data_IF_671525097152
#
_entry.id   IF_671525097152
#
_cell.length_a   1.000
_cell.length_b   1.000
_cell.length_c   1.000
_cell.angle_alpha   90.00
_cell.angle_beta   90.00
_cell.angle_gamma   90.00
#
_symmetry.space_group_name_H-M   'P 1'
#
loop_
_entity.id
_entity.type
_entity.pdbx_description
1 polymer ?
#
# COMPACT_ATOMS: atom_id res chain seq x y z
N UNK A 1 10.73 -14.00 7.83
CA UNK A 1 11.21 -12.70 6.99
C UNK A 1 10.77 -11.39 6.76
N UNK A 2 11.04 -10.42 6.83
CA UNK A 2 10.55 -9.20 6.57
C UNK A 2 11.42 -8.41 6.00
N UNK A 3 10.41 -7.57 4.77
CA UNK A 3 11.53 -6.45 4.00
C UNK A 3 11.05 -5.08 4.37
N UNK A 4 12.26 -4.28 4.66
CA UNK A 4 11.63 -3.00 5.20
C UNK A 4 12.43 -1.98 4.07
N UNK A 5 11.84 -0.71 4.04
CA UNK A 5 11.93 -0.37 3.47
C UNK A 5 12.84 1.06 4.12
N UNK A 6 14.21 0.82 3.78
CA UNK A 6 15.12 2.07 5.11
C UNK A 6 15.61 3.15 4.06
N UNK A 7 15.18 4.40 4.59
CA UNK A 7 15.58 5.73 4.42
C UNK A 7 16.39 6.00 4.56
N UNK A 8 17.65 6.17 3.01
CA UNK A 8 18.70 6.73 3.11
C UNK A 8 18.94 8.07 3.65
N UNK A 9 20.10 8.50 4.75
CA UNK A 9 20.44 9.27 5.32
C UNK A 9 19.88 10.66 4.60
N UNK A 10 18.18 11.45 4.75
CA UNK A 10 17.97 12.02 4.32
C UNK A 10 17.92 13.17 3.21
N UNK A 11 18.40 12.18 2.21
CA UNK A 11 17.99 12.31 0.77
C UNK A 11 17.02 11.39 0.03
N UNK A 12 15.90 11.50 -0.44
CA UNK A 12 14.49 11.20 -1.04
C UNK A 12 14.97 10.59 -2.20
N UNK A 13 16.05 11.02 -3.06
CA UNK A 13 16.60 10.23 -4.15
C UNK A 13 17.25 9.24 -3.95
N UNK A 14 17.41 8.66 -2.85
CA UNK A 14 18.10 7.12 -2.33
C UNK A 14 17.57 6.17 -1.83
N UNK A 15 16.14 6.52 -2.16
CA UNK A 15 15.41 5.29 -1.44
C UNK A 15 15.34 4.16 -2.03
N UNK A 16 15.71 3.23 -1.43
CA UNK A 16 16.01 1.72 -1.97
C UNK A 16 15.00 0.73 -1.11
N UNK A 17 15.15 -0.53 -1.67
CA UNK A 17 14.25 -1.78 -0.67
C UNK A 17 15.24 -2.52 -0.40
N UNK A 18 15.66 -2.56 0.88
CA UNK A 18 16.66 -3.73 1.69
C UNK A 18 15.87 -5.10 2.16
N UNK A 19 16.43 -5.65 2.71
CA UNK A 19 15.65 -6.79 2.71
C UNK A 19 16.36 -7.64 4.12
N UNK A 20 15.60 -7.55 5.54
CA UNK A 20 16.81 -8.18 6.70
C UNK A 20 16.27 -9.30 6.65
N UNK A 21 16.52 -10.85 7.43
CA UNK A 21 16.28 -11.62 7.55
C UNK A 21 16.85 -12.33 8.59
N UNK A 22 15.65 -13.03 9.78
CA UNK A 22 15.86 -13.63 10.81
C UNK A 22 15.35 -15.19 10.74
N UNK A 23 16.07 -15.55 11.46
CA UNK A 23 15.91 -17.45 11.37
C UNK A 23 15.01 -17.67 12.49
N UNK A 24 15.15 -16.47 13.70
CA UNK A 24 13.53 -17.20 14.15
C UNK A 24 12.37 -17.10 13.72
N UNK A 25 11.41 -18.15 14.14
CA UNK A 25 9.60 -18.10 13.66
C UNK A 25 9.22 -17.23 14.41
N UNK A 26 9.54 -16.95 15.25
CA UNK A 26 9.00 -15.14 16.27
C UNK A 26 9.74 -14.40 16.06
N UNK A 27 9.33 -13.21 15.25
CA UNK A 27 10.34 -12.22 15.39
C UNK A 27 10.44 -11.29 16.16
N UNK A 28 10.35 -11.56 17.41
CA UNK A 28 10.85 -11.04 18.74
C UNK A 28 12.10 -11.83 19.27
N UNK A 29 12.46 -12.69 18.91
CA UNK A 29 13.43 -13.88 19.54
C UNK A 29 14.46 -13.58 18.06
N UNK A 30 16.17 -13.53 18.26
CA UNK A 30 16.95 -14.24 17.36
C UNK A 30 17.03 -12.79 16.90
N UNK A 31 17.98 -12.62 15.67
CA UNK A 31 18.97 -11.61 15.55
C UNK A 31 18.52 -11.26 14.04
N UNK A 32 17.76 -10.17 13.31
CA UNK A 32 17.91 -9.60 11.73
C UNK A 32 19.18 -8.89 11.60
N UNK A 33 19.71 -9.98 10.45
CA UNK A 33 20.68 -10.02 9.46
C UNK A 33 20.77 -9.17 8.09
N UNK A 34 21.65 -8.31 7.92
CA UNK A 34 21.09 -7.57 6.78
C UNK A 34 21.38 -8.37 5.07
N UNK A 35 20.72 -8.71 4.37
CA UNK A 35 20.79 -9.57 2.97
C UNK A 35 21.12 -8.49 2.12
N UNK A 36 20.64 -7.51 1.83
CA UNK A 36 21.13 -6.41 1.06
C UNK A 36 20.02 -5.57 0.30
N UNK A 37 20.45 -4.56 -0.66
CA UNK A 37 19.13 -4.29 -1.28
C UNK A 37 18.87 -5.00 -2.56
N UNK A 38 17.44 -4.95 -2.69
CA UNK A 38 16.80 -5.80 -3.81
C UNK A 38 16.99 -4.84 -5.00
N UNK A 39 17.33 -5.41 -5.98
CA UNK A 39 17.69 -4.68 -7.48
C UNK A 39 16.29 -4.49 -8.27
N UNK A 40 15.83 -3.40 -8.08
CA UNK A 40 14.35 -3.34 -8.75
C UNK A 40 14.83 -2.58 -10.33
N UNK A 41 15.71 -1.95 -10.40
CA UNK A 41 15.63 -1.43 -11.77
C UNK A 41 17.50 -1.30 -11.75
N UNK A 42 18.14 -1.87 -13.31
CA UNK A 42 19.68 -1.46 -13.10
C UNK A 42 19.82 -0.51 -13.38
N UNK A 43 19.25 0.65 -14.15
CA UNK A 43 19.62 1.94 -13.71
C UNK A 43 19.52 2.98 -13.11
N UNK A 44 17.94 2.96 -12.19
CA UNK A 44 17.82 3.64 -11.37
C UNK A 44 17.10 2.45 -9.92
N UNK A 45 17.39 2.34 -9.07
CA UNK A 45 17.09 1.18 -8.01
C UNK A 45 16.08 1.76 -6.69
N UNK A 46 15.32 3.31 -7.27
CA UNK A 46 14.37 3.91 -6.08
C UNK A 46 13.49 3.21 -6.09
N UNK A 47 13.18 3.16 -4.63
CA UNK A 47 12.10 1.55 -4.34
C UNK A 47 11.54 2.28 -3.22
N UNK A 48 9.92 2.46 -2.51
CA UNK A 48 9.46 2.23 -1.16
C UNK A 48 8.48 1.50 -1.00
N UNK A 49 7.65 1.15 -0.22
CA UNK A 49 6.65 0.40 -0.18
C UNK A 49 6.74 -0.98 -0.49
N UNK A 50 7.36 -1.68 -0.28
CA UNK A 50 7.21 -3.35 -0.99
C UNK A 50 6.58 -3.86 -0.02
N UNK A 51 5.62 -5.05 -1.15
CA UNK A 51 5.02 -6.01 -0.24
C UNK A 51 5.29 -7.04 -0.80
N UNK A 52 4.97 -8.41 -0.41
CA UNK A 52 5.18 -9.52 -0.88
C UNK A 52 3.73 -10.41 -0.94
N UNK A 53 3.44 -11.70 -1.88
CA UNK A 53 2.59 -12.35 -1.74
C UNK A 53 2.87 -13.43 -2.87
N UNK A 54 2.52 -14.72 -2.01
CA UNK A 54 2.63 -15.73 -2.81
C UNK A 54 0.54 -15.90 -3.90
N UNK A 55 1.44 -16.14 -5.11
CA UNK A 55 0.34 -16.75 -5.80
C UNK A 55 0.68 -17.90 -6.95
N UNK A 56 -0.35 -18.97 -6.91
CA UNK A 56 -0.04 -20.06 -7.60
C UNK A 56 1.34 -20.83 -7.53
N UNK A 57 1.71 -20.45 -6.12
CA UNK A 57 3.32 -21.18 -5.36
C UNK A 57 4.96 -19.99 -6.37
N UNK A 58 4.40 -19.32 -6.53
CA UNK A 58 4.91 -17.96 -7.49
C UNK A 58 5.10 -16.67 -6.06
N UNK A 59 6.16 -16.70 -5.93
CA UNK A 59 6.26 -15.68 -4.84
C UNK A 59 6.40 -14.12 -5.85
N UNK A 60 5.99 -12.83 -5.41
CA UNK A 60 5.82 -11.75 -6.18
C UNK A 60 6.32 -10.52 -5.15
N UNK A 61 6.60 -9.73 -5.87
CA UNK A 61 7.06 -8.31 -4.85
C UNK A 61 6.38 -7.35 -5.60
N UNK A 62 5.77 -6.81 -4.88
CA UNK A 62 5.20 -4.79 -5.13
C UNK A 62 5.68 -3.94 -4.50
N UNK A 63 6.00 -2.93 -5.34
CA UNK A 63 6.22 -1.48 -4.80
C UNK A 63 6.06 -0.45 -5.99
N UNK A 64 6.33 0.72 -4.83
CA UNK A 64 6.32 1.67 -5.45
C UNK A 64 8.00 2.44 -6.08
N UNK A 65 7.75 2.62 -7.10
CA UNK A 65 9.20 2.77 -7.60
C UNK A 65 8.65 4.27 -8.72
N UNK A 66 10.28 5.10 -8.90
CA UNK A 66 9.48 5.52 -10.27
C UNK A 66 10.27 5.18 -11.57
N UNK A 67 9.39 5.47 -12.76
CA UNK A 67 10.02 5.14 -14.18
C UNK A 67 11.33 5.47 -14.19
N UNK A 68 11.31 6.80 -14.00
CA UNK A 68 13.03 7.27 -14.14
C UNK A 68 13.06 7.92 -13.02
N UNK A 69 14.53 8.60 -13.10
CA UNK A 69 14.69 9.53 -12.42
C UNK A 69 14.01 11.22 -12.40
N UNK A 70 13.96 11.58 -11.40
CA UNK A 70 13.27 12.98 -10.58
C UNK A 70 14.10 14.18 -11.79
N UNK A 71 13.01 14.68 -12.64
CA UNK A 71 13.62 15.96 -13.54
C UNK A 71 12.13 16.81 -13.30
N UNK A 72 12.49 17.93 -12.21
CA UNK A 72 11.01 18.67 -11.96
C UNK A 72 9.58 18.10 -12.20
N UNK A 73 9.40 17.20 -11.87
CA UNK A 73 7.86 16.50 -11.33
C UNK A 73 8.44 15.07 -10.96
N UNK A 74 7.71 14.58 -9.71
CA UNK A 74 8.11 13.04 -9.37
C UNK A 74 7.11 12.40 -9.43
N UNK A 75 6.69 11.12 -9.95
CA UNK A 75 5.90 10.45 -10.24
C UNK A 75 5.64 9.21 -10.06
N UNK A 76 4.88 8.59 -9.02
CA UNK A 76 5.39 7.52 -7.89
C UNK A 76 4.27 5.87 -8.87
N UNK A 77 5.05 4.78 -9.32
CA UNK A 77 4.07 3.79 -9.85
C UNK A 77 4.17 2.87 -9.54
N UNK A 78 3.36 1.45 -9.35
CA UNK A 78 3.16 0.42 -8.55
C UNK A 78 4.13 -0.14 -9.98
N UNK A 79 4.48 -0.97 -9.73
CA UNK A 79 5.23 -2.24 -10.18
C UNK A 79 5.21 -3.50 -9.41
N UNK A 80 5.59 -4.48 -9.88
CA UNK A 80 5.46 -5.76 -10.29
C UNK A 80 6.96 -6.97 -10.33
N UNK A 81 7.15 -7.61 -9.83
CA UNK A 81 8.26 -8.59 -10.05
C UNK A 81 8.22 -9.92 -9.71
N UNK A 82 8.36 -10.86 -10.24
CA UNK A 82 8.32 -12.34 -9.84
C UNK A 82 9.66 -12.93 -8.83
N UNK A 83 9.89 -13.04 -8.13
CA UNK A 83 10.70 -13.20 -7.01
C UNK A 83 11.33 -14.96 -7.09
N UNK A 84 13.10 -15.21 -7.35
CA UNK A 84 13.48 -15.99 -7.32
C UNK A 84 13.37 -16.57 -5.70
N UNK A 85 13.75 -15.83 -4.76
CA UNK A 85 13.84 -15.71 -3.53
C UNK A 85 13.39 -14.86 -2.77
N UNK A 86 13.16 -14.39 -1.55
CA UNK A 86 13.36 -13.68 -0.98
C UNK A 86 13.75 -12.11 -0.84
N UNK A 87 15.21 -12.05 -1.47
CA UNK A 87 15.61 -10.88 -1.57
C UNK A 87 16.29 -10.74 -3.40
N UNK A 88 15.96 -11.36 -4.37
CA UNK A 88 16.36 -11.68 -5.92
C UNK A 88 14.93 -11.27 -6.71
N UNK A 89 15.18 -10.85 -7.65
CA UNK A 89 14.13 -10.55 -8.76
C UNK A 89 14.28 -12.12 -9.84
N UNK A 90 12.88 -12.73 -10.19
CA UNK A 90 13.69 -13.57 -11.17
C UNK A 90 13.21 -12.91 -12.47
N UNK A 91 12.89 -11.52 -12.45
CA UNK A 91 12.27 -10.82 -13.55
C UNK A 91 12.28 -9.51 -13.50
N UNK A 92 12.42 -8.94 -14.88
CA UNK A 92 12.13 -7.41 -14.85
C UNK A 92 11.00 -7.11 -13.93
N UNK A 93 10.73 -5.69 -13.39
CA UNK A 93 10.03 -4.80 -13.30
C UNK A 93 8.68 -4.50 -14.22
N UNK A 94 7.49 -5.07 -14.01
CA UNK A 94 6.32 -4.93 -14.46
C UNK A 94 5.59 -3.47 -14.16
N UNK A 95 5.62 -2.41 -14.77
CA UNK A 95 4.84 -1.26 -14.64
C UNK A 95 2.76 -2.03 -14.54
N UNK A 96 2.26 -1.85 -13.72
CA UNK A 96 0.93 -1.97 -13.44
C UNK A 96 0.11 -0.83 -13.11
N UNK A 97 0.51 0.11 -12.37
CA UNK A 97 0.00 1.66 -12.26
C UNK A 97 0.67 2.90 -12.31
N UNK A 98 0.23 3.48 -12.48
CA UNK A 98 0.84 5.53 -12.60
C UNK A 98 -0.57 6.08 -12.57
N UNK A 99 -0.49 7.14 -12.23
CA UNK A 99 -1.41 7.99 -11.53
C UNK A 99 -1.85 8.60 -13.34
N UNK A 100 -2.69 8.32 -13.40
CA UNK A 100 -3.74 8.75 -14.65
C UNK A 100 -5.10 9.46 -14.55
N UNK A 101 -5.52 9.59 -13.61
CA UNK A 101 -7.19 9.97 -12.95
C UNK A 101 -7.29 11.13 -12.12
N UNK A 102 -7.85 12.16 -11.94
CA UNK A 102 -7.54 13.40 -11.31
C UNK A 102 -7.54 13.34 -10.05
N UNK A 103 -8.07 12.36 -9.52
CA UNK A 103 -8.30 11.84 -8.19
C UNK A 103 -7.09 11.11 -7.49
N UNK A 104 -5.91 10.71 -8.53
CA UNK A 104 -4.81 10.12 -8.04
C UNK A 104 -3.36 11.68 -8.11
N UNK A 105 -3.97 12.37 -8.90
CA UNK A 105 -2.95 13.32 -8.77
C UNK A 105 -2.84 14.99 -7.85
N UNK A 106 -4.12 14.51 -6.73
CA UNK A 106 -3.72 15.86 -5.90
C UNK A 106 -2.52 15.91 -5.40
N UNK A 107 -2.10 16.89 -5.12
CA UNK A 107 -0.84 17.10 -4.52
C UNK A 107 -0.71 18.14 -3.80
N UNK A 108 -1.65 19.17 -4.07
CA UNK A 108 -1.79 20.72 -3.26
C UNK A 108 -2.62 20.52 -2.48
N UNK A 109 -2.10 21.03 -0.78
CA UNK A 109 -3.19 21.22 -0.06
C UNK A 109 -4.24 22.27 -0.33
N UNK A 110 -5.68 22.25 0.17
CA UNK A 110 -6.50 23.21 0.29
C UNK A 110 -5.99 24.79 0.53
N UNK A 111 -4.83 24.25 1.60
CA UNK A 111 -4.51 25.88 1.85
C UNK A 111 -2.77 26.49 1.31
N UNK A 112 -2.47 25.61 -0.04
CA UNK A 112 -2.12 26.23 -0.81
C UNK A 112 -0.63 26.29 -0.63
N UNK A 113 -0.24 25.22 0.41
CA UNK A 113 1.00 24.90 1.35
C UNK A 113 1.58 23.85 0.42
N UNK A 114 3.02 23.29 -0.04
CA UNK A 114 3.58 22.67 0.21
C UNK A 114 4.65 22.11 -0.84
N UNK A 115 4.06 22.17 -2.16
CA UNK A 115 5.73 21.47 -3.00
C UNK A 115 5.62 22.88 -4.25
N UNK A 116 7.10 22.72 -4.50
CA UNK A 116 7.41 23.23 -5.72
C UNK A 116 7.46 23.13 -7.02
N UNK A 117 6.97 21.84 -6.98
CA UNK A 117 6.64 21.35 -8.38
C UNK A 117 5.68 19.99 -8.09
N UNK A 118 5.00 19.89 -9.42
CA UNK A 118 4.20 18.12 -8.81
C UNK A 118 4.62 17.06 -8.43
N UNK A 119 3.69 16.15 -7.49
CA UNK A 119 4.24 15.23 -7.26
C UNK A 119 2.83 14.32 -7.54
N UNK A 120 3.51 13.02 -8.46
CA UNK A 120 1.61 12.32 -8.83
C UNK A 120 2.39 10.84 -7.54
N UNK A 121 1.13 10.44 -6.84
CA UNK A 121 1.67 9.08 -6.29
C UNK A 121 0.49 8.47 -6.18
N UNK A 122 1.25 6.59 -6.65
CA UNK A 122 0.24 5.31 -6.43
C UNK A 122 1.65 5.23 -5.31
N UNK A 123 1.02 4.40 -4.47
CA UNK A 123 2.39 4.28 -3.60
C UNK A 123 1.37 2.80 -2.69
N UNK A 124 2.15 2.45 -1.71
CA UNK A 124 1.72 1.15 -0.70
C UNK A 124 0.68 0.36 -1.23
N UNK A 125 1.36 -0.67 -2.19
CA UNK A 125 0.90 -1.45 -3.06
C UNK A 125 0.36 -2.65 -2.01
N UNK A 126 -0.96 -3.44 -1.67
CA UNK A 126 -1.47 -4.60 -0.49
C UNK A 126 -2.20 -5.48 -1.40
N UNK A 127 -1.38 -6.67 -1.85
CA UNK A 127 -2.36 -7.68 -1.90
C UNK A 127 -3.64 -7.80 -1.73
N UNK A 128 -4.52 -8.08 -1.96
CA UNK A 128 -5.44 -9.21 -1.56
C UNK A 128 -6.06 -9.93 -2.62
N UNK A 129 -7.07 -10.67 -2.59
CA UNK A 129 -8.49 -11.67 -3.37
C UNK A 129 -9.81 -11.17 -2.56
N UNK A 130 -10.17 -11.74 -4.31
CA UNK A 130 -12.39 -11.96 -3.95
C UNK A 130 -12.51 -13.23 -3.16
N UNK A 131 -13.31 -13.48 -2.55
CA UNK A 131 -13.97 -14.07 -1.26
C UNK A 131 -13.91 -16.07 -1.84
N UNK A 132 -14.01 -15.59 -3.57
CA UNK A 132 -13.50 -16.95 -4.38
C UNK A 132 -12.01 -17.11 -4.94
N UNK A 133 -11.07 -16.48 -4.30
CA UNK A 133 -9.76 -16.42 -4.85
C UNK A 133 -9.88 -16.16 -6.35
N UNK A 134 -10.68 -15.61 -7.35
CA UNK A 134 -10.85 -15.98 -8.69
C UNK A 134 -10.11 -14.93 -8.78
N UNK A 135 -9.94 -13.34 -8.26
CA UNK A 135 -9.75 -12.33 -8.46
C UNK A 135 -8.47 -11.82 -7.76
N UNK A 136 -7.20 -11.47 -8.20
CA UNK A 136 -6.45 -10.76 -7.72
C UNK A 136 -6.65 -9.47 -7.86
N UNK A 137 -6.33 -9.11 -6.22
CA UNK A 137 -6.58 -7.01 -6.17
C UNK A 137 -5.38 -6.79 -6.22
N UNK A 138 -4.95 -5.74 -5.96
CA UNK A 138 -4.08 -4.43 -5.79
C UNK A 138 -4.90 -3.50 -4.95
N UNK A 139 -4.75 -2.78 -3.68
CA UNK A 139 -5.24 -1.91 -3.39
C UNK A 139 -3.83 -1.07 -3.50
N UNK A 140 -3.96 0.39 -3.72
CA UNK A 140 -2.57 1.42 -3.48
C UNK A 140 -3.43 2.59 -3.26
N UNK A 141 -2.46 3.36 -2.66
CA UNK A 141 -2.64 4.67 -2.04
C UNK A 141 -2.58 5.51 -3.32
N UNK A 142 -2.93 6.85 -3.18
CA UNK A 142 -2.92 7.65 -4.17
C UNK A 142 -3.15 9.13 -4.04
N UNK A 143 -2.63 9.99 -4.83
CA UNK A 143 -2.36 11.26 -4.35
C UNK A 143 -1.10 11.68 -3.31
N UNK A 144 -1.18 13.13 -2.94
CA UNK A 144 -0.26 13.15 -1.76
C UNK A 144 -0.29 13.13 -0.72
N UNK A 145 0.14 12.03 0.49
CA UNK A 145 0.07 11.68 1.59
C UNK A 145 -0.27 12.79 2.84
N UNK A 146 0.17 13.84 2.23
CA UNK A 146 0.03 15.46 2.87
C UNK A 146 -1.07 15.97 2.96
N UNK A 147 -1.83 15.44 1.41
CA UNK A 147 -3.11 16.08 1.56
C UNK A 147 -4.05 15.29 2.02
N UNK A 148 -5.34 16.19 2.23
CA UNK A 148 -6.90 14.96 2.56
C UNK A 148 -7.07 14.45 1.65
N UNK A 149 -6.72 14.92 0.11
CA UNK A 149 -7.39 13.78 -0.77
C UNK A 149 -6.60 12.74 -0.75
N UNK A 150 -5.59 12.23 -0.25
CA UNK A 150 -4.95 10.62 0.25
C UNK A 150 -5.61 9.89 0.02
N UNK A 151 -6.05 8.79 -0.44
CA UNK A 151 -7.26 7.91 -0.82
C UNK A 151 -6.44 6.41 -1.22
N UNK A 152 -7.15 5.38 -1.36
CA UNK A 152 -7.02 4.05 -2.16
C UNK A 152 -7.59 4.08 -3.08
N UNK A 153 -6.64 3.48 -4.13
CA UNK A 153 -7.36 3.24 -5.74
C UNK A 153 -7.12 1.43 -5.08
N UNK A 154 -7.49 0.53 -6.51
CA UNK A 154 -7.80 -0.92 -6.83
C UNK A 154 -7.54 -0.85 -7.93
N UNK A 155 -6.33 -2.20 -8.05
CA UNK A 155 -6.15 -3.17 -9.63
C UNK A 155 -6.99 -4.23 -9.43
N UNK A 156 -7.42 -4.61 -10.47
CA UNK A 156 -8.39 -6.30 -10.51
C UNK A 156 -7.30 -6.88 -11.37
N UNK A 157 -7.22 -8.36 -11.39
CA UNK A 157 -6.73 -9.23 -12.58
C UNK A 157 -7.41 -10.90 -12.22
N UNK A 158 -7.62 -11.18 -13.36
CA UNK A 158 -8.30 -12.73 -13.34
C UNK A 158 -7.10 -13.39 -12.39
N UNK A 159 -7.71 -14.33 -11.69
CA UNK A 159 -6.27 -15.22 -10.46
C UNK A 159 -5.49 -16.31 -11.73
N UNK A 160 -6.57 -16.61 -13.16
CA UNK A 160 -6.00 -17.47 -14.03
C UNK A 160 -4.93 -16.76 -15.10
N UNK A 161 -5.04 -15.15 -14.87
CA UNK A 161 -4.00 -14.70 -15.92
C UNK A 161 -2.51 -14.50 -15.43
N UNK A 162 -2.28 -14.14 -16.55
CA UNK A 162 -0.38 -13.90 -16.23
C UNK A 162 -0.08 -11.97 -15.65
N UNK A 163 0.15 -12.33 -14.28
CA UNK A 163 0.36 -10.82 -13.51
C UNK A 163 1.72 -10.36 -13.92
N UNK A 164 2.24 -10.78 -15.10
CA UNK A 164 3.19 -10.09 -15.56
C UNK A 164 3.02 -9.07 -16.41
N UNK A 165 1.74 -9.37 -16.90
CA UNK A 165 1.24 -8.43 -18.63
C UNK A 165 0.63 -7.79 -17.82
N UNK A 166 0.93 -6.27 -17.84
CA UNK A 166 0.21 -4.92 -17.94
C UNK A 166 -1.23 -5.05 -18.46
N UNK A 167 -1.73 -5.66 -19.08
CA UNK A 167 -3.08 -5.72 -20.02
C UNK A 167 -3.74 -6.61 -18.73
N UNK A 168 -3.64 -7.44 -18.28
CA UNK A 168 -3.97 -8.17 -17.00
C UNK A 168 -4.77 -7.37 -15.95
N UNK A 169 -4.37 -6.37 -15.81
CA UNK A 169 -4.55 -5.48 -14.95
C UNK A 169 -5.88 -4.07 -15.11
N UNK A 170 -6.61 -4.45 -14.37
CA UNK A 170 -7.79 -3.50 -14.75
C UNK A 170 -7.67 -2.22 -13.67
N UNK A 171 -7.76 -0.96 -13.34
CA UNK A 171 -7.79 0.03 -12.48
C UNK A 171 -9.10 0.17 -12.65
N UNK A 172 -9.62 0.65 -11.24
CA UNK A 172 -10.46 1.43 -10.53
C UNK A 172 -10.82 2.70 -10.97
N UNK A 173 -11.95 3.71 -11.99
CA UNK A 173 -11.79 4.97 -12.35
C UNK A 173 -12.08 5.66 -11.53
N UNK A 174 -12.57 4.90 -9.92
CA UNK A 174 -12.67 5.99 -9.12
C UNK A 174 -11.65 5.45 -7.40
N UNK A 175 -11.74 6.19 -7.02
CA UNK A 175 -11.30 5.58 -4.84
C UNK A 175 -12.19 4.99 -4.73
N UNK A 176 -11.75 3.37 -4.31
CA UNK A 176 -12.37 2.49 -3.58
C UNK A 176 -12.61 3.05 -1.67
N UNK A 177 -12.00 3.88 -1.57
CA UNK A 177 -11.65 4.33 0.01
C UNK A 177 -10.97 5.63 -0.12
N UNK A 178 -11.86 6.42 0.42
CA UNK A 178 -11.87 8.16 0.49
C UNK A 178 -12.17 9.06 1.71
N UNK A 179 -11.50 10.19 1.75
CA UNK A 179 -11.69 11.03 3.07
C UNK A 179 -13.55 11.15 3.40
N UNK A 180 -14.00 11.11 4.49
CA UNK A 180 -15.52 11.62 5.06
C UNK A 180 -15.14 12.91 5.90
N UNK A 181 -15.17 13.83 5.17
CA UNK A 181 -15.10 15.10 6.18
C UNK A 181 -16.33 15.53 7.09
N UNK A 182 -17.73 14.91 7.02
CA UNK A 182 -18.69 15.05 7.79
C UNK A 182 -18.15 14.30 9.21
N UNK A 183 -17.21 13.21 8.93
CA UNK A 183 -16.89 12.44 10.04
C UNK A 183 -15.61 12.36 10.43
N UNK A 184 -14.96 13.79 10.09
CA UNK A 184 -13.33 14.63 10.68
C UNK A 184 -12.85 13.31 10.24
N UNK A 185 -12.77 12.51 9.17
CA UNK A 185 -11.96 11.77 8.39
C UNK A 185 -11.01 11.91 7.11
N UNK A 186 -9.72 12.30 7.14
CA UNK A 186 -9.36 12.62 5.95
C UNK A 186 -7.86 11.68 5.20
N UNK A 187 -7.66 11.81 4.51
CA UNK A 187 -6.49 11.02 3.70
C UNK A 187 -6.32 9.40 3.85
N UNK A 188 -7.45 8.80 4.06
CA UNK A 188 -7.62 7.11 4.56
C UNK A 188 -6.82 6.70 3.03
N UNK A 189 -5.46 5.71 3.75
CA UNK A 189 -4.97 4.65 3.09
C UNK A 189 -3.56 4.04 3.29
N UNK A 190 -3.25 3.42 2.68
CA UNK A 190 -2.02 2.33 3.64
C UNK A 190 -2.45 1.38 4.01
N UNK A 191 -3.37 0.63 3.13
CA UNK A 191 -4.05 -0.74 3.69
C UNK A 191 -2.89 -1.67 4.20
N UNK A 192 -3.53 -2.37 4.81
CA UNK A 192 -2.89 -3.67 5.46
C UNK A 192 -3.76 -4.83 5.79
N UNK A 193 -4.17 -5.76 5.42
CA UNK A 193 -5.37 -6.77 5.81
C UNK A 193 -4.83 -7.96 6.93
N UNK A 194 -5.93 -8.34 7.24
CA UNK A 194 -5.62 -8.77 9.22
C UNK A 194 -6.64 -9.87 9.10
N UNK A 195 -6.61 -11.38 9.28
CA UNK A 195 -7.53 -12.10 9.55
C UNK A 195 -7.85 -12.31 10.97
N UNK A 196 -9.08 -12.00 11.70
CA UNK A 196 -9.34 -12.38 12.62
C UNK A 196 -8.60 -13.52 13.37
N UNK A 197 -8.61 -13.85 14.77
CA UNK A 197 -7.86 -15.14 15.41
C UNK A 197 -8.05 -16.17 14.91
N UNK A 198 -9.41 -16.10 14.48
CA UNK A 198 -10.12 -17.75 13.83
C UNK A 198 -10.28 -17.66 12.71
N UNK A 199 -9.31 -16.72 11.98
CA UNK A 199 -9.05 -16.45 10.37
C UNK A 199 -11.13 -16.73 9.52
N UNK A 200 -12.40 -16.22 10.84
CA UNK A 200 -13.38 -15.87 10.20
C UNK A 200 -13.96 -14.42 9.60
N UNK A 201 -12.95 -13.37 10.00
CA UNK A 201 -13.48 -12.23 9.55
C UNK A 201 -12.03 -11.44 9.10
N UNK A 202 -12.36 -10.31 8.27
CA UNK A 202 -11.09 -9.96 7.91
C UNK A 202 -11.28 -8.06 7.98
N UNK A 203 -10.04 -7.56 8.58
CA UNK A 203 -10.17 -6.17 8.98
C UNK A 203 -9.44 -5.38 7.96
N UNK A 204 -8.88 -4.65 7.77
CA UNK A 204 -8.41 -3.52 7.44
C UNK A 204 -7.67 -2.72 8.21
N UNK A 205 -6.24 -2.60 8.00
CA UNK A 205 -5.49 -1.77 9.11
C UNK A 205 -5.10 -0.53 8.42
N UNK A 206 -5.38 0.94 8.67
CA UNK A 206 -5.00 1.97 7.53
C UNK A 206 -4.45 3.29 8.95
N UNK A 207 -4.40 4.01 8.04
CA UNK A 207 -3.37 5.17 8.11
C UNK A 207 -4.91 6.47 7.98
N UNK A 208 -4.98 7.31 8.74
CA UNK A 208 -5.89 8.47 8.67
C UNK A 208 -5.46 9.74 9.47
N UNK A 209 -6.27 11.04 8.96
CA UNK A 209 -6.36 12.12 9.97
C UNK A 209 -7.71 12.70 10.69
N UNK A 210 -7.62 13.31 11.77
CA UNK A 210 -8.82 14.02 11.89
C UNK A 210 -9.07 14.85 11.62
N UNK A 211 -7.80 15.87 10.94
CA UNK A 211 -7.84 17.32 10.13
C UNK A 211 -7.04 17.31 8.85
N UNK A 212 -7.73 17.76 8.01
CA UNK A 212 -7.87 18.09 6.87
C UNK A 212 -6.58 18.25 5.88
N UNK A 213 -5.22 19.64 6.94
CA UNK A 213 -4.17 19.53 6.37
C UNK A 213 -2.81 18.71 7.31
N UNK A 214 -2.37 18.45 6.55
CA UNK A 214 -0.59 18.38 6.77
C UNK A 214 0.42 19.11 7.04
N UNK A 215 -0.03 20.48 7.30
CA UNK A 215 0.85 21.02 6.90
C UNK A 215 0.85 22.05 8.23
N UNK A 216 0.63 21.99 9.17
CA UNK A 216 0.45 22.34 10.89
C UNK A 216 1.30 21.59 11.53
N UNK A 217 2.25 22.07 12.25
CA UNK A 217 2.83 20.81 13.19
C UNK A 217 2.38 19.32 13.57
N UNK A 218 1.24 19.37 13.36
CA UNK A 218 0.37 18.09 13.08
C UNK A 218 0.06 17.14 11.74
N UNK A 219 1.17 17.63 11.04
CA UNK A 219 1.22 17.10 9.96
C UNK A 219 1.42 15.30 10.18
N UNK A 220 2.07 15.01 11.16
CA UNK A 220 2.17 13.48 11.65
C UNK A 220 0.99 13.17 12.13
N UNK A 221 0.11 14.25 12.29
CA UNK A 221 -1.16 13.24 13.26
C UNK A 221 -2.05 12.20 12.31
N UNK A 222 -1.56 11.64 11.40
CA UNK A 222 -1.83 10.13 10.84
C UNK A 222 -1.60 8.86 11.62
N UNK A 223 -2.90 8.84 12.12
CA UNK A 223 -3.17 7.47 13.51
C UNK A 223 -3.79 6.24 12.69
N UNK A 224 -3.05 5.06 13.16
CA UNK A 224 -3.38 4.13 12.64
C UNK A 224 -5.04 3.65 13.33
N UNK A 225 -5.57 2.80 11.98
CA UNK A 225 -7.17 2.67 12.53
C UNK A 225 -7.66 1.55 11.96
N UNK A 226 -8.08 0.60 12.66
CA UNK A 226 -8.83 -0.56 12.35
C UNK A 226 -10.18 -0.42 12.27
N UNK A 227 -10.75 -1.45 10.97
CA UNK A 227 -11.91 -1.36 10.73
C UNK A 227 -12.20 -3.17 10.18
N UNK A 228 -12.98 -3.42 10.45
CA UNK A 228 -13.59 -4.96 9.66
C UNK A 228 -14.19 -4.41 8.44
N UNK A 229 -14.07 -5.36 7.15
CA UNK A 229 -14.42 -5.09 5.85
C UNK A 229 -15.11 -6.79 5.38
N UNK A 230 -16.20 -6.50 4.61
CA UNK A 230 -17.58 -7.21 4.22
C UNK A 230 -17.17 -7.72 2.79
N UNK A 231 -17.97 -8.66 2.72
CA UNK A 231 -18.02 -8.83 0.96
C UNK A 231 -19.26 -8.34 0.64
N UNK A 232 -19.09 -7.83 -0.86
CA UNK A 232 -20.49 -7.97 -1.59
C UNK A 232 -20.67 -8.59 -2.20
N UNK A 233 -21.92 -8.96 -3.53
CA UNK A 233 -22.58 -9.20 -3.47
C UNK A 233 -21.69 -10.69 -5.34
N UNK A 234 -20.76 -9.74 -5.07
CA UNK A 234 -19.99 -10.27 -6.86
C UNK A 234 -18.70 -11.08 -5.56
N UNK A 235 -18.73 -11.37 -4.36
CA UNK A 235 -17.79 -11.57 -3.49
C UNK A 235 -16.30 -10.77 -3.65
N UNK A 236 -16.57 -9.44 -3.83
CA UNK A 236 -15.21 -8.61 -3.90
C UNK A 236 -15.23 -7.92 -2.55
N UNK A 237 -13.93 -7.47 -2.13
CA UNK A 237 -13.62 -6.74 -0.71
C UNK A 237 -14.85 -5.66 -0.41
N UNK A 238 -15.87 -5.52 0.47
CA UNK A 238 -16.21 -4.22 0.42
C UNK A 238 -15.51 -3.26 2.15
N UNK A 239 -15.13 -2.58 1.31
CA UNK A 239 -14.28 -1.69 2.83
C UNK A 239 -15.22 -0.95 3.30
N UNK A 240 -16.16 -1.10 3.33
CA UNK A 240 -17.29 0.05 3.27
C UNK A 240 -16.66 1.35 3.43
N UNK A 241 -17.15 2.59 4.69
CA UNK A 241 -16.49 3.93 4.61
C UNK A 241 -15.65 4.08 5.64
N UNK A 242 -14.67 4.84 5.74
CA UNK A 242 -13.61 5.23 7.01
C UNK A 242 -14.32 5.66 7.96
N UNK A 243 -14.13 5.15 9.28
CA UNK A 243 -14.95 5.38 10.19
C UNK A 243 -14.34 6.31 11.52
N UNK A 244 -15.37 7.32 11.83
CA UNK A 244 -14.73 8.48 12.49
C UNK A 244 -13.73 7.45 13.95
N UNK A 245 -12.87 8.50 14.51
CA UNK A 245 -12.17 8.33 15.84
C UNK A 245 -13.09 8.21 17.11
N UNK A 246 -13.03 6.61 17.64
CA UNK A 246 -13.41 6.29 18.55
C UNK A 246 -15.13 5.82 18.20
N UNK A 247 -14.84 5.71 17.11
CA UNK A 247 -15.90 4.12 16.99
C UNK A 247 -16.01 3.12 17.85
N UNK A 248 -16.60 2.49 18.17
CA UNK A 248 -17.07 1.19 19.24
C UNK A 248 -16.71 0.19 18.11
N UNK A 249 -15.25 -0.87 18.00
CA UNK A 249 -16.01 -1.96 16.99
C UNK A 249 -15.81 -3.14 18.03
N UNK A 250 -16.61 -3.98 17.65
CA UNK A 250 -16.30 -5.51 18.25
C UNK A 250 -14.92 -6.11 18.67
N UNK A 251 -15.00 -7.15 19.51
CA UNK A 251 -14.02 -7.55 19.59
C UNK A 251 -13.76 -8.62 17.97
N UNK A 252 -12.55 -8.80 17.67
CA UNK A 252 -12.42 -9.72 16.58
C UNK A 252 -12.50 -11.07 16.77
N UNK A 253 -13.21 -12.07 15.96
CA UNK A 253 -13.56 -13.28 16.28
C UNK A 253 -12.42 -14.08 16.62
N UNK A 254 -12.89 -15.19 17.56
CA UNK A 254 -11.77 -15.71 18.21
C UNK A 254 -10.77 -14.86 18.81
N UNK A 255 -10.79 -13.67 19.31
CA UNK A 255 -10.18 -12.87 20.08
C UNK A 255 -10.44 -13.98 22.07
N UNK A 256 -9.38 -14.52 22.54
CA UNK A 256 -9.37 -14.78 23.75
C UNK A 256 -9.31 -13.74 24.54
N UNK A 257 -9.89 -13.64 25.85
CA UNK A 257 -9.96 -13.04 26.81
C UNK A 257 -8.88 -13.19 27.47
N UNK A 258 -8.16 -11.74 27.71
CA UNK A 258 -6.83 -11.50 28.77
C UNK A 258 -7.20 -12.73 29.73
N UNK A 259 -6.39 -13.47 30.20
CA UNK A 259 -5.85 -14.12 31.23
C UNK A 259 -5.59 -13.15 32.24
#
# INVERSE_FOLDING_TARGET
QRQMCIRDSGNTDNHQIYVIENDSPDPMQGEFRMKGAIMTNPDWNWGIHPSTFEHKGELYLLWSGWPNRRIGSETQCIYIARMENPWTLATERVLISKPEYEWERQWVNPDGGRTAYPIYVNESPQYFHSKDNRTVIVYYAASGCWSPYYCTGMLTADADSDLLNPASWKKSPVPVFQQRPEDGVYGPANLSFLPSPDGTEWYILYQARSVPSGNTGESESRNPRLQKIGWDADGMPDLGVPLPVNTPLPKPSGTVPNQ
#
